data_IF_382167832739
#
_entry.id   IF_382167832739
#
_cell.length_a   1.000
_cell.length_b   1.000
_cell.length_c   1.000
_cell.angle_alpha   90.00
_cell.angle_beta   90.00
_cell.angle_gamma   90.00
#
_symmetry.space_group_name_H-M   'P 1'
#
loop_
_entity.id
_entity.type
_entity.pdbx_description
1 polymer ?
#
# COMPACT_ATOMS: atom_id res chain seq x y z
N UNK A 1 -5.44 -13.35 11.55
CA UNK A 1 -5.27 -11.98 11.66
C UNK A 1 -4.15 -11.88 11.02
N UNK A 2 -3.38 -12.39 12.01
CA UNK A 2 -2.02 -11.95 12.04
C UNK A 2 -1.29 -12.69 10.84
N UNK A 3 -1.20 -14.45 11.02
CA UNK A 3 -1.32 -15.57 10.77
C UNK A 3 -1.56 -15.31 9.03
N UNK A 4 -2.31 -15.11 8.90
CA UNK A 4 -2.82 -14.77 7.05
C UNK A 4 -2.03 -13.80 6.41
N UNK A 5 -2.04 -12.72 7.23
CA UNK A 5 -1.08 -10.98 6.62
C UNK A 5 0.36 -11.81 6.43
N UNK A 6 1.31 -12.60 7.53
CA UNK A 6 2.15 -13.08 7.26
C UNK A 6 2.59 -14.26 5.86
N UNK A 7 1.26 -15.14 5.87
CA UNK A 7 1.21 -15.97 4.66
C UNK A 7 1.46 -15.47 3.74
N UNK A 8 0.43 -14.05 3.38
CA UNK A 8 0.29 -13.39 2.29
C UNK A 8 1.23 -13.02 1.36
N UNK A 9 2.35 -12.56 2.53
CA UNK A 9 3.30 -11.68 2.36
C UNK A 9 4.84 -12.82 1.52
N UNK A 10 4.47 -13.79 2.67
CA UNK A 10 5.47 -15.12 2.39
C UNK A 10 5.03 -15.44 1.05
N UNK A 11 4.00 -15.89 0.42
CA UNK A 11 3.85 -15.98 -1.00
C UNK A 11 4.11 -14.86 -1.62
N UNK A 12 4.13 -13.13 -1.31
CA UNK A 12 4.95 -12.98 -2.32
C UNK A 12 6.29 -12.82 -2.19
N UNK A 13 6.72 -13.12 -1.21
CA UNK A 13 8.80 -13.31 -1.37
C UNK A 13 9.07 -14.17 -1.81
N UNK A 14 8.28 -15.94 -2.05
CA UNK A 14 8.62 -16.76 -2.95
C UNK A 14 8.60 -16.36 -4.46
N UNK A 15 7.56 -15.30 -4.71
CA UNK A 15 7.67 -15.53 -6.36
C UNK A 15 8.57 -13.84 -6.86
N UNK A 16 9.30 -14.17 -6.53
CA UNK A 16 10.77 -13.02 -6.87
C UNK A 16 10.57 -12.51 -8.10
N UNK A 17 9.55 -13.23 -9.37
CA UNK A 17 10.11 -12.69 -10.72
C UNK A 17 8.93 -11.99 -11.05
N UNK A 18 8.31 -11.41 -9.99
CA UNK A 18 6.96 -10.69 -10.33
C UNK A 18 6.91 -9.59 -9.41
N UNK A 19 7.10 -8.44 -10.14
CA UNK A 19 7.09 -6.78 -9.54
C UNK A 19 5.71 -6.55 -8.78
N UNK A 20 5.82 -7.22 -7.69
CA UNK A 20 4.24 -7.29 -6.45
C UNK A 20 5.04 -5.71 -6.09
N UNK A 21 4.60 -5.39 -5.09
CA UNK A 21 4.23 -4.43 -4.26
C UNK A 21 2.79 -4.77 -2.90
N UNK A 22 3.32 -4.36 -1.66
CA UNK A 22 2.02 -4.96 -0.78
C UNK A 22 2.15 -3.71 0.31
N UNK A 23 0.91 -3.09 -0.51
CA UNK A 23 0.37 -1.70 -0.22
C UNK A 23 -0.10 -2.11 1.37
N UNK A 24 -0.02 -1.55 2.80
CA UNK A 24 -0.42 -1.72 4.31
C UNK A 24 -1.15 -0.10 4.36
N UNK A 25 -2.64 -0.42 4.30
CA UNK A 25 -3.66 0.52 4.75
C UNK A 25 -3.93 0.55 6.05
N UNK A 26 -4.57 2.32 6.78
CA UNK A 26 -5.34 2.50 7.76
C UNK A 26 -6.34 2.03 7.84
N UNK A 27 -7.16 3.24 8.56
CA UNK A 27 -8.95 2.69 8.00
C UNK A 27 -9.59 3.18 7.26
N UNK A 28 -9.83 2.60 6.03
CA UNK A 28 -10.43 3.39 4.90
C UNK A 28 -12.09 3.68 5.47
N UNK A 29 -12.07 5.02 4.58
CA UNK A 29 -13.57 5.71 4.54
C UNK A 29 -13.96 6.02 3.03
N UNK A 30 -14.71 5.89 2.77
CA UNK A 30 -15.67 6.60 1.09
C UNK A 30 -15.40 7.95 1.42
N UNK A 31 -15.01 8.39 0.15
CA UNK A 31 -14.56 10.03 0.07
C UNK A 31 -13.58 10.37 -1.49
N UNK A 32 -14.58 11.41 -2.34
CA UNK A 32 -14.20 12.23 -2.87
C UNK A 32 -13.13 13.10 -2.96
N UNK A 33 -12.46 13.55 -2.15
CA UNK A 33 -11.17 14.74 -1.61
C UNK A 33 -9.87 13.64 -2.23
N UNK A 34 -8.95 14.37 -2.93
CA UNK A 34 -7.99 13.91 -2.92
C UNK A 34 -7.08 14.67 -2.66
N UNK A 35 -6.24 14.04 -1.37
CA UNK A 35 -4.81 14.82 -0.95
C UNK A 35 -3.76 13.86 -0.83
N UNK A 36 -2.79 14.36 -1.18
CA UNK A 36 -1.21 13.81 -1.36
C UNK A 36 -1.00 12.99 0.02
N UNK A 37 -1.11 11.69 -1.07
CA UNK A 37 -0.44 10.59 -0.05
C UNK A 37 0.36 10.30 0.68
N UNK A 38 0.85 9.99 2.10
CA UNK A 38 1.88 10.31 2.80
C UNK A 38 2.44 8.82 2.78
N UNK A 39 3.22 8.33 2.50
CA UNK A 39 4.04 6.91 2.58
C UNK A 39 5.24 6.96 3.20
N UNK A 40 5.23 5.34 4.20
CA UNK A 40 6.03 5.38 4.04
C UNK A 40 6.96 3.60 5.13
N UNK A 41 7.95 2.97 4.43
CA UNK A 41 8.37 1.74 4.76
C UNK A 41 7.83 1.10 6.02
N UNK A 42 8.07 2.08 7.09
CA UNK A 42 8.12 1.51 8.63
C UNK A 42 7.23 1.85 9.75
N UNK A 43 6.48 3.07 9.54
CA UNK A 43 5.44 4.02 10.52
C UNK A 43 4.82 3.97 9.83
N UNK A 44 3.32 4.19 10.57
CA UNK A 44 2.09 4.62 9.72
C UNK A 44 1.94 6.44 9.78
N UNK A 45 1.74 6.76 8.50
CA UNK A 45 2.06 8.36 8.77
C UNK A 45 0.57 8.95 8.66
N UNK A 46 -0.33 8.05 9.22
CA UNK A 46 -1.73 8.33 9.27
C UNK A 46 -2.67 7.68 9.67
N UNK A 47 -4.13 7.89 9.84
CA UNK A 47 -5.24 7.10 10.87
C UNK A 47 -6.43 6.74 9.89
N UNK A 48 -6.16 7.36 8.38
CA UNK A 48 -7.31 7.39 7.52
C UNK A 48 -6.72 7.55 5.59
N UNK A 49 -7.51 7.09 5.06
CA UNK A 49 -7.08 7.09 3.52
C UNK A 49 -8.58 6.83 3.08
N UNK A 50 -8.62 7.41 2.05
CA UNK A 50 -10.11 6.89 1.24
C UNK A 50 -9.90 5.84 0.19
N UNK A 51 -11.07 5.21 -0.53
CA UNK A 51 -10.95 4.35 -1.76
C UNK A 51 -10.23 5.68 -2.51
N UNK A 52 -10.58 6.43 -2.73
CA UNK A 52 -10.27 7.54 -4.17
C UNK A 52 -8.75 7.88 -4.28
N UNK A 53 -7.88 8.31 -3.04
CA UNK A 53 -6.81 8.93 -2.73
C UNK A 53 -6.05 7.29 -3.05
N UNK A 54 -6.50 5.64 -2.41
CA UNK A 54 -5.81 4.58 -2.97
C UNK A 54 -5.94 4.51 -4.58
N UNK A 55 -7.17 4.56 -5.29
CA UNK A 55 -7.01 3.81 -6.01
C UNK A 55 -5.96 5.11 -7.17
N UNK A 56 -5.93 6.55 -7.15
CA UNK A 56 -4.92 7.32 -7.33
C UNK A 56 -3.61 6.86 -6.61
N UNK A 57 -3.56 6.52 -6.04
CA UNK A 57 -1.94 5.96 -5.51
C UNK A 57 -1.45 4.91 -6.44
N UNK A 58 -2.31 3.37 -6.33
CA UNK A 58 -2.49 2.43 -7.31
C UNK A 58 -1.94 2.75 -8.29
N UNK A 59 -2.68 3.39 -9.07
CA UNK A 59 -2.40 4.31 -10.77
C UNK A 59 -1.12 4.61 -10.70
N UNK A 60 -0.65 5.73 -9.71
CA UNK A 60 0.61 6.21 -9.84
C UNK A 60 1.61 4.94 -9.45
N UNK A 61 1.60 3.89 -9.02
CA UNK A 61 2.30 2.91 -9.10
C UNK A 61 3.11 2.24 -10.21
N UNK A 62 2.04 2.46 -11.08
CA UNK A 62 2.47 1.73 -12.46
C UNK A 62 3.51 1.82 -13.25
N UNK A 63 3.73 3.42 -13.11
CA UNK A 63 4.46 4.02 -13.73
C UNK A 63 6.08 4.18 -12.70
N UNK A 64 5.57 4.72 -11.34
CA UNK A 64 6.86 4.47 -10.57
C UNK A 64 6.87 2.96 -9.67
N UNK A 65 8.37 2.96 -10.26
CA UNK A 65 8.74 1.28 -9.73
C UNK A 65 9.49 1.33 -8.44
N UNK A 66 9.26 2.29 -7.74
CA UNK A 66 9.70 2.44 -6.20
C UNK A 66 9.34 1.68 -5.38
N UNK A 67 8.59 1.15 -4.89
CA UNK A 67 8.22 -0.37 -4.07
C UNK A 67 7.99 -1.53 -4.70
N UNK A 68 8.42 -1.89 -5.97
CA UNK A 68 8.88 -2.82 -6.34
C UNK A 68 9.55 -4.07 -5.41
N UNK A 69 8.93 -5.14 -4.87
CA UNK A 69 9.20 -5.74 -3.69
C UNK A 69 9.18 -5.50 -2.42
N UNK A 70 8.46 -4.25 -1.90
CA UNK A 70 8.42 -3.27 -0.55
C UNK A 70 7.09 -3.70 -0.62
N UNK A 71 6.85 -3.30 0.87
CA UNK A 71 5.54 -3.03 1.60
C UNK A 71 5.51 -1.98 2.31
N UNK A 72 4.74 -0.55 1.11
CA UNK A 72 4.43 0.73 2.14
C UNK A 72 3.73 0.75 3.14
N UNK A 73 3.52 1.22 4.17
CA UNK A 73 2.21 2.09 4.28
C UNK A 73 1.73 3.41 3.79
N UNK A 74 0.35 3.53 3.48
CA UNK A 74 -0.05 4.82 2.91
C UNK A 74 -0.94 5.37 3.73
N UNK A 75 -0.95 6.56 4.01
CA UNK A 75 -2.67 7.38 4.84
C UNK A 75 -2.34 8.50 4.75
N UNK A 76 -3.15 9.10 5.37
CA UNK A 76 -3.41 10.82 4.91
C UNK A 76 -2.76 11.75 6.27
#
# INVERSE_FOLDING_TARGET
MMKDKKEELDILLENKNLDWTLIRLPFVKEGLEVRTVKESLTNMPGIIISNKEIANYIVSQIDNKTYIHKAPFIAI
#
